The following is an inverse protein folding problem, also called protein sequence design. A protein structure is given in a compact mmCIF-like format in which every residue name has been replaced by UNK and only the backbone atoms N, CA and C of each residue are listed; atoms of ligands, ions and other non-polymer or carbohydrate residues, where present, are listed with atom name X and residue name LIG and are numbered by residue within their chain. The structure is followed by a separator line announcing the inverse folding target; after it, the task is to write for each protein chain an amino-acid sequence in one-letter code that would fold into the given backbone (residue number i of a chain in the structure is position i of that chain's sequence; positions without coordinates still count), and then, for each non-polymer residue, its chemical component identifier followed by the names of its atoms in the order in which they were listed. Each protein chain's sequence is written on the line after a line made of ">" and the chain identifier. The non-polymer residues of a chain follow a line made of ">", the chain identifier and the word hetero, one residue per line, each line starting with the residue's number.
data_IF_469646211297
#
_entry.id   IF_469646211297
#
_cell.length_a   1.000
_cell.length_b   1.000
_cell.length_c   1.000
_cell.angle_alpha   90.00
_cell.angle_beta   90.00
_cell.angle_gamma   90.00
#
_symmetry.space_group_name_H-M   'P 1'
#
loop_
_entity.id
_entity.type
_entity.pdbx_description
1 polymer ?
#
# COMPACT_ATOMS: atom_id res chain seq x y z
N UNK A 1 -2.47 -9.12 22.13
CA UNK A 1 -3.03 -9.85 20.82
C UNK A 1 -2.83 -11.10 20.58
N UNK A 2 -3.98 -11.40 20.58
CA UNK A 2 -4.17 -13.32 19.89
C UNK A 2 -4.21 -13.71 18.83
N UNK A 3 -2.96 -14.31 18.22
CA UNK A 3 -3.43 -14.55 16.71
C UNK A 3 -3.94 -15.34 16.65
N UNK A 4 -5.21 -16.01 16.15
CA UNK A 4 -5.57 -16.60 15.32
C UNK A 4 -5.00 -17.75 14.33
N UNK A 5 -4.99 -18.74 14.40
CA UNK A 5 -4.18 -19.23 13.15
C UNK A 5 -5.28 -19.56 11.67
N UNK A 6 -4.51 -18.64 10.76
CA UNK A 6 -5.37 -18.15 9.81
C UNK A 6 -5.36 -19.68 9.25
N UNK A 7 -6.03 -19.84 8.58
CA UNK A 7 -6.25 -21.15 7.50
C UNK A 7 -6.39 -20.26 6.04
N UNK A 8 -5.27 -20.37 5.10
CA UNK A 8 -4.76 -20.12 4.10
C UNK A 8 -5.92 -20.48 3.22
N UNK A 9 -6.73 -20.10 2.57
CA UNK A 9 -7.80 -20.24 1.06
C UNK A 9 -7.59 -19.61 0.27
N UNK A 10 -7.04 -20.19 -1.27
CA UNK A 10 -7.30 -19.32 -2.40
C UNK A 10 -8.18 -18.58 -3.14
N UNK A 11 -8.47 -17.14 -2.45
CA UNK A 11 -9.83 -16.64 -3.08
C UNK A 11 -9.80 -15.81 -4.86
N UNK A 12 -8.19 -16.41 -5.16
CA UNK A 12 -8.36 -15.57 -6.48
C UNK A 12 -7.16 -16.73 -7.39
N UNK A 13 -7.94 -16.74 -8.40
CA UNK A 13 -6.31 -17.19 -9.64
C UNK A 13 -5.03 -16.24 -9.94
N UNK A 14 -4.17 -17.04 -9.36
CA UNK A 14 -2.97 -16.19 -9.96
C UNK A 14 -3.06 -15.03 -11.06
N UNK A 15 -3.66 -15.02 -12.07
CA UNK A 15 -3.66 -14.39 -13.29
C UNK A 15 -4.78 -13.51 -13.08
N UNK A 16 -5.97 -13.72 -12.13
CA UNK A 16 -6.74 -12.70 -12.12
C UNK A 16 -5.84 -11.38 -10.75
N UNK A 17 -5.45 -12.05 -9.84
CA UNK A 17 -4.46 -11.23 -8.98
C UNK A 17 -3.67 -10.49 -9.68
N UNK A 18 -2.97 -11.13 -10.75
CA UNK A 18 -1.95 -10.44 -11.60
C UNK A 18 -2.46 -9.15 -12.26
N UNK A 19 -3.91 -9.42 -13.03
CA UNK A 19 -4.33 -8.24 -13.98
C UNK A 19 -4.61 -7.45 -12.91
N UNK A 20 -5.56 -7.28 -11.87
CA UNK A 20 -5.79 -6.26 -11.17
C UNK A 20 -4.77 -5.74 -10.05
N UNK A 21 -3.36 -6.48 -9.99
CA UNK A 21 -2.22 -5.79 -9.34
C UNK A 21 -1.79 -4.63 -10.58
N UNK A 22 -1.41 -5.23 -12.02
CA UNK A 22 -1.12 -4.39 -12.94
C UNK A 22 -1.89 -3.13 -13.54
N UNK A 23 -3.00 -3.66 -12.97
CA UNK A 23 -4.32 -1.92 -13.52
C UNK A 23 -3.54 -1.09 -12.59
N UNK A 24 -3.44 -1.38 -11.15
CA UNK A 24 -3.26 -0.65 -10.24
C UNK A 24 -1.66 0.23 -10.02
N UNK A 25 -1.13 -0.87 -11.23
CA UNK A 25 0.54 -0.23 -11.03
C UNK A 25 0.79 0.53 -11.88
N UNK A 26 -0.32 0.99 -12.84
CA UNK A 26 -0.12 2.06 -13.99
C UNK A 26 -0.09 3.08 -13.47
N UNK A 27 0.73 4.16 -13.36
CA UNK A 27 0.55 5.77 -13.07
C UNK A 27 -0.01 6.40 -14.27
N UNK A 28 0.41 5.95 -15.57
CA UNK A 28 -0.20 6.88 -16.38
C UNK A 28 -1.99 6.56 -16.96
N UNK A 29 -2.41 5.85 -16.32
CA UNK A 29 -3.92 5.61 -15.95
C UNK A 29 -4.53 6.31 -14.70
N UNK A 30 -3.82 6.65 -13.97
CA UNK A 30 -4.01 7.81 -13.02
C UNK A 30 -3.62 9.21 -13.34
N UNK A 31 -2.92 9.33 -14.30
CA UNK A 31 -2.48 11.16 -14.50
C UNK A 31 -3.44 12.06 -14.13
N UNK A 32 -5.37 11.63 -15.00
CA UNK A 32 -5.75 12.92 -15.27
C UNK A 32 -6.62 13.47 -13.95
N UNK A 33 -6.45 12.45 -12.66
CA UNK A 33 -6.96 12.26 -11.60
C UNK A 33 -6.22 13.53 -10.68
N UNK A 34 -4.77 12.80 -10.38
CA UNK A 34 -4.12 12.65 -9.72
C UNK A 34 -2.33 13.92 -9.82
N UNK A 35 -2.52 13.74 -11.55
CA UNK A 35 -1.54 14.37 -12.11
C UNK A 35 -0.01 13.39 -11.68
N UNK A 36 0.82 14.17 -12.08
CA UNK A 36 2.19 12.79 -12.20
C UNK A 36 3.26 12.69 -10.89
N UNK A 37 2.96 13.94 -10.22
CA UNK A 37 3.51 13.84 -8.97
C UNK A 37 2.95 13.92 -7.67
N UNK A 38 1.94 13.37 -7.64
CA UNK A 38 1.02 12.61 -6.62
C UNK A 38 1.59 11.74 -5.36
N UNK A 39 1.28 11.58 -4.41
CA UNK A 39 1.21 10.88 -3.62
C UNK A 39 1.71 9.36 -3.72
N UNK A 40 1.28 9.21 -4.44
CA UNK A 40 0.95 7.61 -5.07
C UNK A 40 1.79 7.61 -6.24
N UNK A 41 2.66 8.05 -6.61
CA UNK A 41 3.72 8.22 -7.34
C UNK A 41 4.82 7.94 -6.68
N UNK A 42 5.91 6.88 -6.80
CA UNK A 42 6.68 6.79 -5.74
C UNK A 42 8.09 6.52 -7.29
N UNK A 43 8.82 7.16 -7.35
CA UNK A 43 9.99 7.20 -8.74
C UNK A 43 10.36 6.04 -8.28
N UNK A 44 11.21 5.18 -9.25
CA UNK A 44 11.51 4.21 -9.45
C UNK A 44 11.36 3.17 -8.45
N UNK A 45 9.73 2.96 -8.02
CA UNK A 45 9.29 1.96 -7.27
C UNK A 45 7.91 1.35 -7.99
N UNK A 46 8.36 0.33 -8.17
CA UNK A 46 6.78 -0.71 -8.41
C UNK A 46 5.91 -0.75 -7.68
N UNK A 47 4.79 0.03 -7.34
CA UNK A 47 3.79 -0.13 -6.43
C UNK A 47 2.12 0.02 -6.64
N UNK A 48 1.77 -1.14 -7.00
CA UNK A 48 0.42 -1.00 -6.87
C UNK A 48 -0.24 -0.42 -5.68
N UNK A 49 -1.41 0.89 -6.34
CA UNK A 49 -2.10 1.85 -5.17
C UNK A 49 -3.20 1.82 -5.48
N UNK A 50 -4.76 1.41 -4.44
CA UNK A 50 -5.55 2.08 -4.90
C UNK A 50 -6.30 3.32 -3.43
N UNK A 51 -6.99 4.37 -4.09
CA UNK A 51 -7.51 5.15 -3.32
C UNK A 51 -8.88 4.98 -2.94
N UNK A 52 -9.90 4.96 -1.74
CA UNK A 52 -10.99 5.15 -1.76
C UNK A 52 -11.64 6.36 -0.91
N UNK A 53 -12.47 7.26 -1.16
CA UNK A 53 -13.03 8.42 -0.13
C UNK A 53 -14.44 7.75 -0.53
N UNK A 54 -15.15 7.49 0.79
CA UNK A 54 -17.02 8.25 0.77
C UNK A 54 -17.61 9.41 0.58
N UNK A 55 -18.73 9.16 -0.08
CA UNK A 55 -19.37 10.37 -0.58
C UNK A 55 -19.25 11.73 0.41
N UNK A 56 -19.76 11.52 1.79
CA UNK A 56 -19.17 12.43 2.70
C UNK A 56 -18.55 13.15 2.93
N UNK A 57 -17.07 12.60 2.42
CA UNK A 57 -15.58 12.98 2.95
C UNK A 57 -15.36 12.26 4.08
N UNK A 58 -16.18 11.20 5.04
CA UNK A 58 -15.46 10.73 6.26
C UNK A 58 -14.35 9.37 6.28
N UNK A 59 -14.23 9.23 5.07
CA UNK A 59 -13.38 8.17 4.93
C UNK A 59 -12.40 8.54 3.93
N UNK A 60 -11.02 8.62 4.24
CA UNK A 60 -10.02 8.42 3.16
C UNK A 60 -9.15 7.31 3.57
N UNK A 61 -8.89 6.22 2.08
CA UNK A 61 -8.24 5.29 2.27
C UNK A 61 -7.36 5.50 1.20
N UNK A 62 -5.91 5.01 1.40
CA UNK A 62 -4.72 4.47 0.79
C UNK A 62 -4.18 3.11 0.87
N UNK A 63 -4.26 2.35 -0.05
CA UNK A 63 -4.09 0.97 -0.02
C UNK A 63 -2.58 0.80 -1.16
N UNK A 64 -1.87 0.25 -0.69
CA UNK A 64 -0.81 0.04 -1.67
C UNK A 64 0.42 -0.85 -1.32
N UNK A 65 0.86 -2.01 -2.19
CA UNK A 65 1.43 -2.76 -1.69
C UNK A 65 2.83 -3.38 -3.24
N UNK A 66 3.42 -4.07 -2.64
CA UNK A 66 4.62 -4.50 -3.66
C UNK A 66 4.33 -5.97 -3.36
N UNK A 67 4.71 -7.31 -3.81
CA UNK A 67 4.89 -8.33 -3.94
C UNK A 67 4.92 -9.21 -1.94
N UNK A 68 6.11 -8.10 -1.17
CA UNK A 68 6.27 -8.53 -0.16
C UNK A 68 5.68 -7.57 0.81
N UNK A 69 5.42 -6.72 0.69
CA UNK A 69 4.65 -5.47 2.27
C UNK A 69 3.37 -4.74 1.30
N UNK A 70 2.10 -4.60 2.15
CA UNK A 70 1.30 -4.09 2.19
C UNK A 70 0.89 -3.17 3.29
N UNK A 71 0.77 -1.84 2.66
CA UNK A 71 0.60 -1.22 3.66
C UNK A 71 -1.27 -0.59 3.54
N UNK A 72 -1.92 -0.79 4.32
CA UNK A 72 -3.38 0.13 4.40
C UNK A 72 -3.56 1.52 5.31
N UNK A 73 -3.53 2.12 5.12
CA UNK A 73 -3.97 3.55 5.70
C UNK A 73 -5.43 4.16 5.61
N UNK A 74 -6.27 4.48 6.68
CA UNK A 74 -7.35 4.97 7.04
C UNK A 74 -6.73 6.65 7.61
N UNK A 75 -7.96 7.44 7.09
CA UNK A 75 -7.99 8.77 8.08
C UNK A 75 -9.54 8.78 8.32
N UNK A 76 -10.24 9.28 9.44
CA UNK A 76 -11.46 9.61 9.30
C UNK A 76 -11.55 10.00 10.42
N UNK A 77 -12.75 11.20 11.25
CA UNK A 77 -12.65 11.20 12.49
C UNK A 77 -13.86 10.33 13.16
N UNK A 78 -13.22 9.96 15.11
CA UNK A 78 -13.50 8.69 15.39
C UNK A 78 -15.67 8.89 15.69
N UNK A 79 -15.50 10.13 15.27
CA UNK A 79 -17.72 10.47 16.15
C UNK A 79 -18.46 10.25 14.53
N UNK A 80 -17.19 9.81 13.15
CA UNK A 80 -18.21 9.76 11.92
C UNK A 80 -18.40 11.28 11.50
N UNK A 81 -17.96 12.19 12.03
CA UNK A 81 -18.14 13.90 11.33
C UNK A 81 -17.82 13.75 9.72
N UNK A 82 -17.56 14.26 9.07
CA UNK A 82 -17.08 15.03 7.90
C UNK A 82 -15.92 15.27 8.05
N UNK A 83 -14.63 15.10 7.31
CA UNK A 83 -13.20 15.53 7.36
C UNK A 83 -13.03 17.05 6.97
N UNK A 84 -14.40 17.78 6.63
CA UNK A 84 -14.38 19.11 5.63
C UNK A 84 -13.65 19.10 4.19
N UNK A 85 -13.48 20.02 3.68
CA UNK A 85 -13.43 19.89 2.58
C UNK A 85 -12.53 19.73 1.69
N UNK A 86 -11.32 19.56 2.14
CA UNK A 86 -9.74 19.05 1.70
C UNK A 86 -9.63 18.01 1.63
N UNK A 87 -10.26 16.98 2.16
CA UNK A 87 -10.68 15.27 2.30
C UNK A 87 -10.41 15.00 1.19
N UNK A 88 -9.53 14.78 0.24
CA UNK A 88 -9.42 13.47 -0.28
C UNK A 88 -8.46 12.08 -0.42
N UNK A 89 -9.34 11.23 -0.82
CA UNK A 89 -7.92 10.02 -0.77
C UNK A 89 -6.10 10.18 -0.85
N UNK A 90 -5.94 11.27 -1.57
CA UNK A 90 -4.66 11.53 -2.10
C UNK A 90 -4.25 12.82 -1.16
N UNK A 91 -5.09 13.83 -0.28
CA UNK A 91 -4.88 14.42 0.73
C UNK A 91 -4.58 14.03 2.37
N UNK A 92 -5.56 13.14 2.41
CA UNK A 92 -5.87 12.40 4.35
C UNK A 92 -4.90 11.46 3.81
N UNK A 93 -5.36 10.57 3.53
CA UNK A 93 -4.59 9.12 3.76
C UNK A 93 -2.79 8.88 2.99
N UNK A 94 -3.14 9.21 1.79
CA UNK A 94 -1.73 9.12 1.15
C UNK A 94 -0.80 9.21 1.21
N UNK A 95 -0.01 10.61 2.35
CA UNK A 95 0.93 11.38 2.46
C UNK A 95 1.51 10.15 4.05
N UNK A 96 0.41 9.77 4.35
CA UNK A 96 0.98 8.84 5.52
C UNK A 96 1.23 7.89 4.78
N UNK A 97 0.61 6.95 3.93
CA UNK A 97 0.78 5.68 3.17
C UNK A 97 1.82 5.94 2.78
N UNK A 98 1.91 6.84 2.10
CA UNK A 98 3.55 6.65 0.96
C UNK A 98 4.53 6.78 2.55
N UNK A 99 4.71 7.50 3.78
CA UNK A 99 6.17 7.52 4.46
C UNK A 99 6.37 6.30 5.19
N UNK A 100 5.10 5.29 5.44
CA UNK A 100 5.25 4.11 6.03
C UNK A 100 5.48 2.91 4.74
N UNK A 101 5.39 3.59 3.68
CA UNK A 101 5.82 2.07 2.40
C UNK A 101 7.34 2.66 2.48
N UNK A 102 7.81 3.29 2.35
CA UNK A 102 8.88 3.80 1.93
C UNK A 102 10.11 3.30 2.79
N UNK A 103 9.32 3.90 4.12
CA UNK A 103 10.34 3.24 5.21
C UNK A 103 10.45 1.64 5.24
N UNK A 104 8.86 1.28 5.26
CA UNK A 104 9.15 -0.43 5.08
C UNK A 104 9.54 -1.26 4.08
N UNK A 105 9.80 -0.43 2.86
CA UNK A 105 10.69 -0.86 1.79
C UNK A 105 12.07 -0.53 2.15
N UNK A 106 12.72 -0.06 2.16
CA UNK A 106 14.30 0.13 2.97
C UNK A 106 14.69 -0.70 4.27
N UNK A 107 13.58 -0.88 4.99
CA UNK A 107 14.05 -1.74 6.17
C UNK A 107 13.84 -3.50 5.63
N UNK A 108 12.93 -3.58 4.51
CA UNK A 108 12.54 -4.61 3.91
C UNK A 108 14.18 -5.48 3.23
N UNK A 109 14.63 -4.19 2.27
CA UNK A 109 15.72 -4.44 1.57
C UNK A 109 16.94 -5.06 2.38
N UNK A 110 17.02 -4.18 3.84
CA UNK A 110 18.33 -4.30 4.69
C UNK A 110 18.31 -5.84 5.23
N UNK A 111 17.01 -6.04 5.76
CA UNK A 111 16.56 -7.29 6.27
C UNK A 111 16.97 -8.48 5.17
N UNK A 112 16.64 -7.99 3.31
CA UNK A 112 17.15 -9.28 2.37
C UNK A 112 18.73 -8.79 2.27
N UNK A 113 19.57 -8.05 2.43
CA UNK A 113 20.71 -7.86 2.03
C UNK A 113 21.66 -8.86 3.49
N UNK A 114 21.08 -8.43 4.56
CA UNK A 114 21.58 -9.28 5.63
C UNK A 114 21.07 -10.63 5.88
N UNK A 115 20.37 -11.18 5.71
CA UNK A 115 19.94 -12.62 5.01
C UNK A 115 20.52 -13.43 3.97
N UNK A 116 21.05 -12.65 2.91
CA UNK A 116 21.78 -13.28 1.45
C UNK A 116 23.26 -13.44 2.20
N UNK A 117 23.60 -12.35 2.81
CA UNK A 117 24.82 -12.39 3.36
C UNK A 117 25.35 -13.38 4.73
N UNK A 118 24.64 -14.01 5.22
CA UNK A 118 24.63 -15.21 6.49
C UNK A 118 25.11 -16.36 5.30
N UNK A 119 26.60 -16.78 5.88
CA UNK A 119 27.21 -17.81 5.27
C UNK A 119 26.06 -19.13 6.24
N UNK A 120 25.77 -19.88 5.27
CA UNK A 120 24.96 -21.30 5.28
C UNK A 120 25.96 -22.11 6.75
N UNK A 121 26.03 -22.08 7.81
CA UNK A 121 26.03 -22.69 8.97
C UNK A 121 25.64 -24.33 8.41
N UNK A 122 26.39 -24.89 7.72
CA UNK A 122 26.33 -26.28 7.92
C UNK A 122 26.24 -26.72 9.01
N UNK A 123 25.00 -27.25 9.67
CA UNK A 123 25.27 -27.87 11.43
C UNK A 123 25.02 -29.46 10.74
N UNK A 124 26.40 -30.24 11.12
CA UNK A 124 26.41 -31.50 10.95
C UNK A 124 25.66 -32.20 12.24
#
# INVERSE_FOLDING_TARGET
>A
FEQKEVNKKRVLSPEVAYIISHILLDNNARLITFGSNSYLNVAGLTIAVKTGTTDDKRDNWTIGWTPNILVATWVGNNDNSPMGDVASGVTGAAPIWRRIILEALIHWEEDCRLTASRPVRNIL
#
